data_IF_673056420045
#
_entry.id   IF_673056420045
#
_cell.length_a   1.000
_cell.length_b   1.000
_cell.length_c   1.000
_cell.angle_alpha   90.00
_cell.angle_beta   90.00
_cell.angle_gamma   90.00
#
_symmetry.space_group_name_H-M   'P 1'
#
loop_
_entity.id
_entity.type
_entity.pdbx_description
1 polymer ?
#
# COMPACT_ATOMS: atom_id res chain seq x y z
N UNK A 1 16.95 -11.91 5.12
CA UNK A 1 16.04 -11.04 5.42
C UNK A 1 14.87 -12.02 6.76
N UNK A 2 14.01 -12.61 6.85
CA UNK A 2 13.44 -13.52 7.50
C UNK A 2 13.57 -14.01 8.63
N UNK A 3 14.63 -14.65 8.38
CA UNK A 3 15.89 -15.63 8.93
C UNK A 3 16.61 -14.70 10.29
N UNK A 4 16.66 -13.33 9.33
CA UNK A 4 17.20 -12.32 10.17
C UNK A 4 16.30 -11.42 10.84
N UNK A 5 15.37 -12.09 11.41
CA UNK A 5 14.31 -11.10 12.47
C UNK A 5 13.44 -10.17 11.70
N UNK A 6 13.44 -9.96 10.35
CA UNK A 6 11.78 -9.63 9.57
C UNK A 6 10.31 -10.49 9.88
N UNK A 7 9.50 -10.10 9.75
CA UNK A 7 8.33 -10.62 10.34
C UNK A 7 7.66 -10.72 8.75
N UNK A 8 7.37 -9.59 7.76
CA UNK A 8 7.43 -9.98 6.07
C UNK A 8 8.30 -8.96 5.32
N UNK A 9 8.39 -9.20 3.90
CA UNK A 9 9.30 -9.46 2.83
C UNK A 9 8.38 -8.61 2.06
N UNK A 10 8.82 -7.29 1.64
CA UNK A 10 7.77 -6.76 0.32
C UNK A 10 8.57 -6.80 -0.84
N UNK A 11 7.82 -7.17 -1.64
CA UNK A 11 8.71 -7.65 -3.40
C UNK A 11 7.89 -6.56 -4.11
N UNK A 12 8.67 -6.13 -4.93
CA UNK A 12 7.38 -5.02 -6.22
C UNK A 12 8.47 -5.49 -7.57
N UNK A 13 9.56 -4.88 -7.79
CA UNK A 13 10.41 -4.55 -9.45
C UNK A 13 11.26 -6.47 -9.07
N UNK A 14 11.46 -7.14 -8.04
CA UNK A 14 11.47 -8.17 -8.52
C UNK A 14 10.49 -9.02 -9.03
N UNK A 15 9.45 -9.14 -7.78
CA UNK A 15 8.33 -9.79 -8.37
C UNK A 15 7.32 -9.13 -9.85
N UNK A 16 7.78 -8.10 -10.31
CA UNK A 16 6.92 -8.06 -11.89
C UNK A 16 8.35 -8.90 -12.71
N UNK A 17 9.62 -8.45 -12.37
CA UNK A 17 10.65 -9.57 -13.34
C UNK A 17 10.26 -11.36 -13.11
N UNK A 18 10.31 -11.49 -11.95
CA UNK A 18 10.09 -13.25 -11.53
C UNK A 18 8.79 -12.99 -10.89
N UNK A 19 7.23 -13.25 -11.04
CA UNK A 19 6.27 -13.31 -9.88
C UNK A 19 6.20 -14.74 -9.74
N UNK A 20 7.04 -15.61 -10.13
CA UNK A 20 7.06 -17.04 -9.43
C UNK A 20 7.56 -16.94 -7.99
N UNK A 21 8.51 -15.68 -7.60
CA UNK A 21 8.40 -15.60 -6.27
C UNK A 21 8.27 -15.24 -5.31
N UNK A 22 6.44 -15.01 -5.80
CA UNK A 22 5.35 -14.43 -4.45
C UNK A 22 5.13 -16.15 -4.21
N UNK A 23 4.60 -16.86 -5.58
CA UNK A 23 4.52 -18.07 -4.86
C UNK A 23 5.50 -19.46 -4.23
N UNK A 24 7.12 -18.74 -4.60
CA UNK A 24 7.58 -19.57 -4.04
C UNK A 24 8.07 -19.22 -2.41
N UNK A 25 8.52 -17.91 -2.31
CA UNK A 25 7.70 -16.96 -0.67
C UNK A 25 6.68 -17.46 -0.35
N UNK A 26 5.62 -17.71 -0.38
CA UNK A 26 4.17 -18.30 -0.02
C UNK A 26 4.35 -19.24 0.29
N UNK A 27 4.72 -20.34 -0.14
CA UNK A 27 4.35 -21.72 0.09
C UNK A 27 5.57 -22.21 1.23
N UNK A 28 6.80 -21.26 1.44
CA UNK A 28 8.18 -21.34 2.31
C UNK A 28 7.47 -20.84 3.54
N UNK A 29 7.31 -19.59 3.35
CA UNK A 29 7.18 -18.91 4.63
C UNK A 29 5.55 -18.28 5.68
N UNK A 30 4.88 -18.72 4.43
CA UNK A 30 2.86 -18.70 4.81
C UNK A 30 2.85 -16.85 4.01
N UNK A 31 1.34 -17.18 3.05
CA UNK A 31 1.08 -16.03 2.51
C UNK A 31 1.24 -14.54 3.11
N UNK A 32 0.97 -14.38 4.86
CA UNK A 32 0.80 -13.55 5.63
C UNK A 32 2.31 -12.86 5.78
N UNK A 33 3.93 -13.48 5.17
CA UNK A 33 4.89 -12.73 5.26
C UNK A 33 5.33 -12.37 3.86
N UNK A 34 4.19 -12.57 2.99
CA UNK A 34 4.67 -11.35 1.64
C UNK A 34 3.91 -10.71 1.73
N UNK A 35 4.05 -8.86 0.74
CA UNK A 35 3.80 -8.03 0.70
C UNK A 35 4.07 -7.90 -0.13
N UNK A 36 2.96 -7.72 -1.44
CA UNK A 36 3.48 -7.16 -2.62
C UNK A 36 2.98 -5.32 -2.46
N UNK A 37 4.53 -5.27 -2.85
CA UNK A 37 3.86 -3.71 -3.32
C UNK A 37 3.82 -3.40 -4.78
N UNK A 38 2.88 -2.02 -4.63
CA UNK A 38 2.81 -1.64 -6.11
C UNK A 38 2.92 -0.08 -6.11
N UNK A 39 3.83 0.54 -7.47
CA UNK A 39 3.86 1.59 -7.41
C UNK A 39 2.62 2.48 -8.54
N UNK A 40 1.70 2.80 -8.75
CA UNK A 40 0.69 2.77 -9.84
C UNK A 40 0.62 4.15 -9.45
N UNK A 41 0.47 4.51 -10.79
CA UNK A 41 -0.07 5.62 -11.64
C UNK A 41 -1.31 5.68 -12.87
N UNK A 42 -1.76 6.82 -12.80
CA UNK A 42 -2.85 6.80 -13.46
C UNK A 42 -2.32 7.51 -14.87
N UNK A 43 -2.05 6.71 -16.17
CA UNK A 43 -1.51 7.03 -17.69
C UNK A 43 -2.65 6.72 -18.77
N UNK A 44 -3.87 7.91 -19.16
CA UNK A 44 -4.84 8.01 -20.25
C UNK A 44 -5.82 7.22 -19.76
N UNK A 45 -6.18 7.77 -18.59
CA UNK A 45 -7.00 7.07 -17.90
C UNK A 45 -7.51 5.65 -17.27
N UNK A 46 -5.84 4.72 -17.59
CA UNK A 46 -5.95 3.24 -16.81
C UNK A 46 -4.86 3.44 -15.44
N UNK A 47 -4.92 3.14 -15.02
CA UNK A 47 -4.35 2.16 -13.39
C UNK A 47 -3.09 1.65 -14.44
N UNK A 48 -2.06 2.14 -14.38
CA UNK A 48 -0.87 1.23 -14.58
C UNK A 48 -0.02 0.88 -13.71
N UNK A 49 0.85 -0.27 -13.62
CA UNK A 49 2.28 -0.24 -12.74
C UNK A 49 3.26 0.23 -13.29
N UNK A 50 4.25 0.65 -12.44
CA UNK A 50 5.59 1.01 -12.19
C UNK A 50 6.38 0.61 -11.97
N UNK A 51 7.80 0.39 -11.98
CA UNK A 51 9.13 -0.12 -11.71
C UNK A 51 10.01 0.75 -11.23
N UNK A 52 10.96 0.17 -11.12
CA UNK A 52 12.60 0.80 -10.46
C UNK A 52 12.13 2.82 -9.61
N UNK A 53 11.27 2.23 -8.71
CA UNK A 53 10.53 2.95 -7.86
C UNK A 53 9.64 3.85 -8.90
N UNK A 54 8.82 4.04 -9.44
CA UNK A 54 7.75 4.91 -10.27
C UNK A 54 8.46 5.53 -11.89
N UNK A 55 9.99 5.52 -12.26
CA UNK A 55 9.90 5.86 -12.74
C UNK A 55 9.83 4.67 -14.34
N UNK A 56 9.97 3.84 -14.34
CA UNK A 56 9.59 2.97 -15.59
C UNK A 56 8.11 2.79 -15.66
N UNK A 57 7.18 2.60 -16.68
CA UNK A 57 5.95 2.14 -16.93
C UNK A 57 5.91 0.84 -17.80
N UNK A 58 5.72 -0.39 -16.99
CA UNK A 58 5.18 -1.56 -17.50
C UNK A 58 4.35 -1.71 -18.25
N UNK A 59 3.83 -1.32 -18.81
CA UNK A 59 2.30 -1.40 -19.58
C UNK A 59 1.29 -2.91 -19.19
N UNK A 60 1.87 -2.68 -17.84
CA UNK A 60 0.90 -3.66 -16.72
C UNK A 60 -0.17 -3.03 -16.26
N UNK A 61 -1.73 -3.63 -16.67
CA UNK A 61 -2.66 -3.17 -15.31
C UNK A 61 -2.63 -3.15 -14.12
N UNK A 62 -2.43 -2.33 -12.98
CA UNK A 62 -2.06 -2.50 -11.98
C UNK A 62 -3.27 -3.33 -11.40
N UNK A 63 -4.25 -3.34 -11.42
CA UNK A 63 -5.51 -4.02 -10.95
C UNK A 63 -5.70 -5.30 -11.36
N UNK A 64 -5.11 -5.80 -12.22
CA UNK A 64 -5.08 -7.22 -13.11
C UNK A 64 -3.60 -7.71 -11.83
N UNK A 65 -2.38 -6.97 -11.97
CA UNK A 65 -1.43 -7.60 -11.24
C UNK A 65 -1.47 -7.50 -10.01
N UNK A 66 -2.61 -6.70 -8.90
CA UNK A 66 -3.14 -7.24 -7.81
C UNK A 66 -3.40 -9.08 -7.29
N UNK A 67 -4.53 -8.68 -8.46
CA UNK A 67 -5.63 -9.90 -8.41
C UNK A 67 -4.50 -11.23 -8.26
N UNK A 68 -3.21 -11.16 -9.68
CA UNK A 68 -2.58 -12.09 -9.82
C UNK A 68 -1.78 -12.45 -8.72
N UNK A 69 -1.42 -11.27 -7.88
CA UNK A 69 -0.13 -11.32 -6.79
C UNK A 69 -1.29 -11.82 -5.44
N UNK A 70 -2.10 -11.43 -5.87
CA UNK A 70 -2.95 -12.49 -4.41
C UNK A 70 -3.58 -14.03 -4.94
N UNK A 71 -3.57 -13.92 -6.24
CA UNK A 71 -3.95 -15.85 -6.43
C UNK A 71 -2.75 -16.50 -6.16
N UNK A 72 -1.22 -15.79 -5.95
CA UNK A 72 -0.06 -15.98 -6.28
C UNK A 72 0.64 -16.48 -5.11
N UNK A 73 -0.79 -15.63 -3.82
CA UNK A 73 -0.19 -16.16 -2.35
C UNK A 73 0.59 -14.98 -1.66
N UNK A 74 0.36 -13.05 -2.27
CA UNK A 74 0.59 -12.12 -1.52
C UNK A 74 -0.59 -12.27 -0.58
N UNK A 75 0.05 -12.15 0.91
CA UNK A 75 -0.96 -11.74 1.73
C UNK A 75 -1.67 -10.25 2.33
N UNK A 76 -0.67 -9.39 1.71
CA UNK A 76 -0.82 -8.16 1.89
C UNK A 76 -0.59 -7.06 0.46
N UNK A 77 -1.34 -6.19 -0.07
CA UNK A 77 -1.10 -5.01 -1.02
C UNK A 77 -0.69 -3.84 -0.04
N UNK A 78 0.24 -3.25 -0.52
CA UNK A 78 0.84 -2.12 -0.60
C UNK A 78 0.70 -1.24 -1.81
N UNK A 79 -0.15 -0.25 -1.68
CA UNK A 79 -0.59 0.10 -3.21
C UNK A 79 -0.18 2.13 -2.77
N UNK A 80 1.07 2.08 -3.57
CA UNK A 80 1.89 3.41 -3.34
C UNK A 80 1.16 4.27 -4.73
N UNK A 81 0.50 5.64 -4.50
CA UNK A 81 0.02 6.07 -5.53
C UNK A 81 0.58 7.10 -5.73
N UNK A 82 1.79 7.09 -7.25
CA UNK A 82 2.36 7.92 -7.80
C UNK A 82 1.83 9.68 -7.96
N UNK A 83 0.78 9.64 -8.38
CA UNK A 83 -0.14 10.60 -8.74
C UNK A 83 -0.18 11.67 -7.62
N UNK A 84 -0.38 10.78 -6.23
CA UNK A 84 -0.54 11.78 -5.04
C UNK A 84 0.51 11.79 -4.07
N UNK A 85 1.88 11.05 -4.65
CA UNK A 85 3.04 10.94 -3.50
C UNK A 85 4.22 12.77 -3.50
N UNK A 86 4.60 12.79 -2.21
CA UNK A 86 4.62 14.31 -2.33
C UNK A 86 3.67 15.43 -2.00
N UNK A 87 2.97 15.28 -3.01
CA UNK A 87 1.72 16.29 -2.94
C UNK A 87 1.03 16.51 -1.61
N UNK A 88 0.87 16.02 -0.65
CA UNK A 88 0.78 16.06 0.41
C UNK A 88 -1.11 16.87 1.06
N UNK A 89 -2.23 16.19 0.21
CA UNK A 89 -3.44 16.64 0.00
C UNK A 89 -4.23 15.57 -0.08
N UNK A 90 -3.49 14.54 0.78
CA UNK A 90 -4.45 13.29 1.12
C UNK A 90 -3.99 11.96 0.39
N UNK A 91 -4.88 10.84 1.07
CA UNK A 91 -4.07 9.66 -0.09
C UNK A 91 -5.56 9.27 -1.61
N UNK A 92 -4.84 8.68 -2.27
CA UNK A 92 -5.69 8.71 -3.27
C UNK A 92 -7.10 7.46 -3.33
N UNK A 93 -7.84 8.10 -2.90
CA UNK A 93 -9.40 7.03 -2.31
C UNK A 93 -9.76 6.26 -3.57
N UNK A 94 -10.02 6.98 -4.91
CA UNK A 94 -10.82 6.34 -6.36
C UNK A 94 -9.53 5.03 -6.47
N UNK A 95 -8.26 5.35 -6.27
CA UNK A 95 -7.16 4.18 -6.80
C UNK A 95 -7.67 3.18 -5.35
N UNK A 96 -7.39 3.25 -4.19
CA UNK A 96 -7.81 2.04 -3.22
C UNK A 96 -9.27 1.42 -3.54
N UNK A 97 -10.33 2.72 -3.77
CA UNK A 97 -11.85 1.98 -3.89
C UNK A 97 -11.42 0.80 -5.32
N UNK A 98 -10.88 1.09 -6.84
CA UNK A 98 -10.61 -0.02 -7.45
C UNK A 98 -9.89 -0.88 -7.58
N UNK A 99 -8.61 -0.82 -5.97
CA UNK A 99 -8.54 -2.02 -6.22
C UNK A 99 -8.84 -2.97 -4.69
N UNK A 100 -9.37 -2.41 -3.83
CA UNK A 100 -10.24 -3.20 -2.71
C UNK A 100 -11.58 -4.19 -3.20
N UNK A 101 -12.35 -3.14 -4.00
CA UNK A 101 -13.04 -4.31 -4.64
C UNK A 101 -12.56 -5.17 -5.98
N UNK A 102 -11.66 -5.76 -5.56
CA UNK A 102 -11.03 -7.13 -6.13
C UNK A 102 -9.69 -7.64 -5.36
N UNK A 103 -9.62 -7.16 -4.32
CA UNK A 103 -8.92 -8.42 -3.78
C UNK A 103 -9.72 -8.42 -2.18
N UNK A 104 -9.44 -9.58 -1.44
CA UNK A 104 -9.64 -9.96 -0.26
C UNK A 104 -8.74 -10.11 0.94
N UNK A 105 -7.14 -9.12 0.50
CA UNK A 105 -6.21 -9.41 1.85
C UNK A 105 -5.95 -7.83 2.49
N UNK A 106 -5.37 -7.45 3.75
CA UNK A 106 -5.24 -6.34 3.89
C UNK A 106 -4.79 -5.17 2.80
N UNK A 107 -5.11 -4.24 2.21
CA UNK A 107 -4.65 -3.43 1.71
C UNK A 107 -4.36 -2.42 2.64
N UNK A 108 -2.91 -1.98 2.36
CA UNK A 108 -2.19 -0.40 2.96
C UNK A 108 -1.66 0.84 2.41
N UNK A 109 -2.83 1.87 2.03
CA UNK A 109 -2.60 3.00 1.46
C UNK A 109 -1.28 3.96 1.60
N UNK A 110 -0.48 4.09 0.18
CA UNK A 110 0.30 4.85 0.38
C UNK A 110 0.64 6.50 -0.39
N UNK A 111 1.06 7.35 -0.07
CA UNK A 111 1.34 8.45 -1.13
C UNK A 111 0.17 9.57 -0.50
N UNK A 112 0.61 10.62 -0.71
CA UNK A 112 -0.37 11.91 -0.40
C UNK A 112 -0.88 12.42 0.96
N UNK A 113 -0.49 11.71 1.97
CA UNK A 113 -0.88 12.20 3.42
C UNK A 113 -0.25 13.31 3.88
N UNK A 114 -0.60 14.31 4.13
CA UNK A 114 -0.34 15.39 4.47
C UNK A 114 -0.50 15.89 5.81
N UNK A 115 -1.99 15.53 6.63
CA UNK A 115 -2.46 16.25 8.16
C UNK A 115 -2.85 14.76 8.91
N UNK A 116 -3.53 15.27 9.94
CA UNK A 116 -4.26 14.35 10.62
C UNK A 116 -5.86 13.49 9.78
N UNK A 117 -6.26 14.71 9.73
CA UNK A 117 -8.00 14.79 8.78
C UNK A 117 -7.29 13.66 7.58
N UNK A 118 -6.56 13.20 7.09
CA UNK A 118 -5.89 12.54 5.63
C UNK A 118 -6.35 10.84 6.40
N UNK A 119 -5.56 10.61 7.56
CA UNK A 119 -5.86 9.59 7.84
C UNK A 119 -7.24 9.20 8.75
N UNK A 120 -7.73 10.25 9.21
CA UNK A 120 -9.40 10.06 8.83
C UNK A 120 -10.47 9.69 8.19
N UNK A 121 -10.05 10.25 7.00
CA UNK A 121 -10.89 9.69 5.55
C UNK A 121 -9.93 8.99 4.97
N UNK A 122 -9.25 8.12 5.68
CA UNK A 122 -8.88 7.08 5.04
C UNK A 122 -9.16 6.00 5.63
N UNK A 123 -8.83 5.80 7.51
CA UNK A 123 -9.52 4.35 8.65
C UNK A 123 -11.47 5.14 8.32
N UNK A 124 -11.98 5.95 7.97
CA UNK A 124 -13.95 6.11 7.95
C UNK A 124 -14.26 5.08 6.28
N UNK A 125 -12.80 5.15 5.76
CA UNK A 125 -12.99 4.81 3.73
C UNK A 125 -12.95 3.30 4.17
N UNK A 126 -13.85 2.28 3.74
CA UNK A 126 -14.27 1.37 3.48
C UNK A 126 -12.98 0.17 2.60
N UNK A 127 -12.49 -0.77 3.31
CA UNK A 127 -11.87 -1.29 2.46
C UNK A 127 -10.40 -1.55 2.35
N UNK A 128 -9.89 -0.66 3.62
CA UNK A 128 -8.41 -0.37 3.96
C UNK A 128 -8.25 -0.15 5.28
N UNK A 129 -7.08 -1.17 5.51
CA UNK A 129 -6.98 -1.41 6.53
C UNK A 129 -5.73 -0.47 7.48
N UNK A 130 -5.20 -0.44 6.49
CA UNK A 130 -4.20 0.48 6.78
C UNK A 130 -3.20 1.70 6.69
N UNK A 131 -2.97 2.95 6.77
CA UNK A 131 -2.04 4.43 6.11
C UNK A 131 -0.63 4.37 6.18
N UNK A 132 0.24 4.49 5.08
CA UNK A 132 1.52 4.40 5.24
C UNK A 132 1.90 5.75 4.86
N UNK A 133 2.80 6.79 6.08
CA UNK A 133 2.88 7.86 5.33
C UNK A 133 4.54 7.95 6.13
N UNK A 134 5.48 8.62 5.19
CA UNK A 134 6.85 8.61 5.55
C UNK A 134 7.01 10.35 5.78
N UNK A 135 7.49 11.43 5.10
CA UNK A 135 7.84 12.04 5.14
C UNK A 135 7.26 13.39 6.31
N UNK A 136 5.53 13.03 6.36
CA UNK A 136 5.30 13.58 7.61
C UNK A 136 5.93 13.88 8.65
N UNK A 137 6.16 12.59 9.09
CA UNK A 137 6.52 11.58 10.66
C UNK A 137 7.67 11.84 10.68
N UNK A 138 9.21 12.24 9.51
CA UNK A 138 10.13 12.43 9.75
C UNK A 138 10.62 13.66 9.69
N UNK A 139 9.59 14.65 9.57
CA UNK A 139 9.44 15.96 9.62
C UNK A 139 9.12 16.33 11.01
N UNK A 140 8.23 15.56 11.86
CA UNK A 140 7.20 15.94 12.66
C UNK A 140 6.22 16.90 12.32
N UNK A 141 6.03 16.57 11.12
CA UNK A 141 4.66 17.77 10.91
C UNK A 141 3.08 17.44 11.74
N UNK A 142 3.26 15.90 11.78
CA UNK A 142 2.81 15.41 12.68
C UNK A 142 3.24 14.07 13.48
N UNK A 143 2.95 14.06 14.92
CA UNK A 143 3.07 13.25 15.90
C UNK A 143 2.31 11.73 16.11
N UNK A 144 2.97 10.97 15.66
CA UNK A 144 2.03 9.14 15.82
C UNK A 144 1.37 9.29 16.88
N UNK A 145 1.61 9.50 17.87
CA UNK A 145 0.73 9.58 19.34
C UNK A 145 -0.07 10.19 19.35
N UNK A 146 0.01 11.81 19.08
CA UNK A 146 -0.99 12.33 18.61
C UNK A 146 -1.92 12.14 17.67
N UNK A 147 -1.65 11.92 16.71
CA UNK A 147 -2.49 11.57 15.40
C UNK A 147 -3.27 10.20 16.06
N UNK A 148 -2.88 9.29 16.24
CA UNK A 148 -3.98 7.82 17.07
C UNK A 148 -4.84 8.49 18.23
N UNK A 149 -4.07 9.28 18.93
CA UNK A 149 -4.94 9.95 20.24
C UNK A 149 -6.56 10.64 19.46
N UNK A 150 -6.05 11.36 18.60
CA UNK A 150 -6.91 12.24 17.55
C UNK A 150 -7.75 11.59 17.20
N UNK A 151 -7.75 10.61 16.30
CA UNK A 151 -8.03 9.32 15.56
C UNK A 151 -8.97 8.81 16.34
N UNK A 152 -8.58 8.05 17.68
CA UNK A 152 -9.63 7.70 18.62
C UNK A 152 -10.87 8.83 19.12
N UNK A 153 -10.37 9.69 19.31
CA UNK A 153 -11.37 10.80 19.97
C UNK A 153 -12.49 11.25 18.64
N UNK A 154 -12.53 10.15 17.35
CA UNK A 154 -13.63 10.55 16.43
C UNK A 154 -14.00 8.94 15.62
N UNK A 155 -13.88 8.33 16.73
CA UNK A 155 -14.25 6.69 16.37
C UNK A 155 -13.50 6.07 16.24
N UNK A 156 -12.19 6.24 15.54
CA UNK A 156 -11.07 4.79 14.94
C UNK A 156 -10.65 4.65 15.83
N UNK A 157 -10.57 3.12 15.83
CA UNK A 157 -9.88 2.24 17.26
C UNK A 157 -7.71 2.25 16.86
N UNK A 158 -7.30 2.50 17.45
CA UNK A 158 -6.39 2.77 17.51
C UNK A 158 -5.54 2.55 19.02
N UNK A 159 -4.22 1.79 18.64
CA UNK A 159 -3.91 1.16 19.57
C UNK A 159 -2.49 2.37 20.00
N UNK A 160 -2.46 3.00 21.41
CA UNK A 160 -1.95 3.55 22.14
C UNK A 160 -0.47 3.64 22.80
#
# INVERSE_FOLDING_TARGET
MLKCGADKVSVNSGAIADPGIITAAAKKYGDQCVVLSMDVKRVDGQFRLFAKGGREDTGIDAMDWAVRGVQSGAGEIVLNSIDTDGVKQGFDLEMLDALAGRVDVPVVASGGAGKMEDFRKLFTHPGIDAGLAASIFHTRQVDIRELKRWLRTRGVEMRI
#
